data_IF_217013028166
#
_entry.id   IF_217013028166
#
_cell.length_a   1.000
_cell.length_b   1.000
_cell.length_c   1.000
_cell.angle_alpha   90.00
_cell.angle_beta   90.00
_cell.angle_gamma   90.00
#
_symmetry.space_group_name_H-M   'P 1'
#
loop_
_entity.id
_entity.type
_entity.pdbx_description
1 polymer ?
#
# COMPACT_ATOMS: atom_id res chain seq x y z
N UNK A 1 0.10 -14.75 -3.32
CA UNK A 1 -0.98 -14.31 -2.12
C UNK A 1 -2.22 -14.19 -3.15
N UNK A 2 -3.70 -14.48 -2.88
CA UNK A 2 -4.73 -14.18 -3.54
C UNK A 2 -4.79 -12.82 -3.62
N UNK A 3 -5.85 -12.24 -4.98
CA UNK A 3 -5.92 -10.84 -5.29
C UNK A 3 -6.55 -10.18 -4.00
N UNK A 4 -7.93 -11.19 -2.95
CA UNK A 4 -8.35 -10.15 -2.20
C UNK A 4 -7.33 -9.88 -0.65
N UNK A 5 -6.56 -11.08 -0.68
CA UNK A 5 -5.22 -10.54 0.50
C UNK A 5 -4.40 -9.79 0.09
N UNK A 6 -4.17 -9.59 -1.22
CA UNK A 6 -3.22 -8.37 -1.94
C UNK A 6 -3.63 -7.14 -1.22
N UNK A 7 -5.46 -7.07 -2.07
CA UNK A 7 -5.97 -5.44 -1.68
C UNK A 7 -6.47 -5.71 -0.28
N UNK A 8 -6.30 -6.17 0.99
CA UNK A 8 -6.76 -6.28 1.93
C UNK A 8 -5.01 -5.79 2.69
N UNK A 9 -3.96 -6.35 2.38
CA UNK A 9 -2.89 -5.67 2.90
C UNK A 9 -2.72 -4.39 2.47
N UNK A 10 -3.01 -3.86 1.19
CA UNK A 10 -2.48 -2.36 0.40
C UNK A 10 -3.66 -1.20 1.49
N UNK A 11 -5.02 -2.14 1.51
CA UNK A 11 -5.85 -1.24 2.34
C UNK A 11 -5.58 -0.99 3.81
N UNK A 12 -4.61 -1.84 4.18
CA UNK A 12 -3.97 -1.95 5.75
C UNK A 12 -2.97 -1.00 5.87
N UNK A 13 -2.10 -1.22 4.76
CA UNK A 13 -0.43 -0.62 5.06
C UNK A 13 -0.98 1.07 4.62
N UNK A 14 -2.21 1.67 3.58
CA UNK A 14 -2.65 2.56 3.55
C UNK A 14 -3.02 3.30 4.97
N UNK A 15 -3.68 2.60 5.52
CA UNK A 15 -4.45 3.30 7.12
C UNK A 15 -3.18 3.17 8.05
N UNK A 16 -2.04 2.47 8.17
CA UNK A 16 -1.41 2.93 9.01
C UNK A 16 -0.57 4.34 8.47
N UNK A 17 -0.23 4.71 7.17
CA UNK A 17 0.57 5.55 6.66
C UNK A 17 0.23 6.81 7.09
N UNK A 18 -1.41 6.79 7.13
CA UNK A 18 -1.87 7.89 7.56
C UNK A 18 -2.24 8.24 8.69
N UNK A 19 -2.40 7.09 9.68
CA UNK A 19 -2.53 7.18 11.30
C UNK A 19 -1.06 7.56 11.79
N UNK A 20 0.07 7.53 11.09
CA UNK A 20 1.34 7.40 11.21
C UNK A 20 1.73 9.21 10.88
N UNK A 21 0.93 9.48 9.56
CA UNK A 21 0.96 11.09 9.77
C UNK A 21 0.61 11.94 10.13
N UNK A 22 -0.42 11.75 11.22
CA UNK A 22 -1.21 12.64 11.95
C UNK A 22 -0.44 12.61 12.85
N UNK A 23 0.20 11.85 13.74
CA UNK A 23 1.33 12.06 14.85
C UNK A 23 2.27 12.59 14.19
N UNK A 24 2.80 13.21 13.05
CA UNK A 24 4.38 13.54 12.53
C UNK A 24 4.72 14.66 11.81
N UNK A 25 5.01 15.18 12.82
CA UNK A 25 5.73 17.02 11.96
C UNK A 25 5.29 17.36 10.40
N UNK A 26 5.02 18.33 9.75
CA UNK A 26 4.48 18.74 8.61
C UNK A 26 5.31 17.75 7.41
N UNK A 27 6.58 18.01 7.33
CA UNK A 27 7.16 17.43 6.24
C UNK A 27 7.21 16.10 6.22
N UNK A 28 7.41 15.50 7.27
CA UNK A 28 7.48 13.99 7.20
C UNK A 28 5.93 13.14 7.35
N UNK A 29 4.84 13.58 7.72
CA UNK A 29 2.97 13.47 7.55
C UNK A 29 2.95 14.11 5.99
N UNK A 30 3.42 15.02 5.51
CA UNK A 30 3.85 14.76 3.60
C UNK A 30 4.02 13.95 3.32
N UNK A 31 5.10 13.46 3.39
CA UNK A 31 6.08 12.22 3.13
C UNK A 31 5.21 10.89 3.08
N UNK A 32 4.36 10.21 4.59
CA UNK A 32 4.04 9.70 4.72
C UNK A 32 1.86 9.99 3.91
N UNK A 33 1.56 10.83 3.66
CA UNK A 33 0.23 10.88 2.45
C UNK A 33 0.84 10.73 1.38
N UNK A 34 1.91 10.98 0.92
CA UNK A 34 2.30 10.62 -0.12
C UNK A 34 2.77 9.06 -0.50
N UNK A 35 3.03 8.70 0.38
CA UNK A 35 3.22 6.83 0.40
C UNK A 35 1.49 6.67 0.37
N UNK A 36 0.74 6.94 1.23
CA UNK A 36 -0.56 6.42 0.98
C UNK A 36 -1.41 6.93 -0.27
N UNK A 37 -0.64 7.99 -1.02
CA UNK A 37 -1.42 7.75 -2.45
C UNK A 37 -1.21 6.75 -3.19
N UNK A 38 0.10 6.91 -3.36
CA UNK A 38 1.20 5.71 -3.81
C UNK A 38 0.34 4.47 -3.87
N UNK A 39 -0.07 3.81 -2.58
CA UNK A 39 -0.99 2.65 -2.37
C UNK A 39 -2.26 3.27 -3.05
N UNK A 40 -3.00 4.18 -3.26
CA UNK A 40 -4.35 4.02 -3.81
C UNK A 40 -4.32 3.90 -4.97
N UNK A 41 -3.10 4.32 -5.79
CA UNK A 41 -3.03 3.87 -7.36
C UNK A 41 -2.59 2.61 -7.15
N UNK A 42 -1.67 2.18 -6.57
CA UNK A 42 -1.26 0.54 -6.52
C UNK A 42 -2.92 -0.21 -6.23
N UNK A 43 -3.71 -0.24 -5.58
CA UNK A 43 -4.59 -0.71 -5.06
C UNK A 43 -5.86 -0.90 -6.51
N UNK A 44 -6.09 0.36 -7.04
CA UNK A 44 -7.00 0.21 -8.04
C UNK A 44 -6.09 -0.74 -9.16
N UNK A 45 -4.45 -0.63 -9.60
CA UNK A 45 -4.15 -1.05 -10.20
C UNK A 45 -4.22 -2.84 -9.95
N UNK A 46 -4.21 -3.32 -8.90
CA UNK A 46 -4.28 -4.72 -8.53
C UNK A 46 -6.09 -5.20 -8.60
N UNK A 47 -6.30 -4.52 -8.34
CA UNK A 47 -7.83 -4.81 -8.28
C UNK A 47 -8.31 -4.87 -9.74
N UNK A 48 -8.24 -3.77 -10.69
CA UNK A 48 -8.15 -4.15 -12.04
C UNK A 48 -7.09 -5.26 -12.87
N UNK A 49 -6.79 -5.87 -12.40
CA UNK A 49 -5.43 -6.94 -12.57
C UNK A 49 -4.42 -6.45 -13.21
N UNK A 50 -4.39 -5.23 -13.42
CA UNK A 50 -2.71 -4.53 -14.13
C UNK A 50 -1.49 -4.67 -13.40
N UNK A 51 -1.45 -5.11 -12.25
CA UNK A 51 -0.40 -5.37 -11.52
C UNK A 51 -1.01 -6.69 -10.84
N UNK A 52 0.22 -7.39 -10.87
CA UNK A 52 0.45 -9.17 -10.31
C UNK A 52 1.24 -9.43 -9.34
N UNK A 53 2.54 -8.07 -9.01
CA UNK A 53 3.42 -8.02 -8.49
C UNK A 53 4.26 -6.75 -7.90
N UNK A 54 4.27 -6.61 -7.11
CA UNK A 54 4.88 -4.80 -6.49
C UNK A 54 5.66 -5.43 -5.10
N UNK A 55 6.32 -4.62 -4.77
CA UNK A 55 7.22 -4.42 -3.51
C UNK A 55 6.39 -2.98 -2.67
N UNK A 56 6.17 -3.26 -0.98
CA UNK A 56 5.52 -2.13 -0.23
C UNK A 56 6.83 -2.31 0.49
N UNK A 57 7.26 -0.87 0.64
CA UNK A 57 8.30 -0.49 2.00
C UNK A 57 8.19 -0.31 3.43
N UNK A 58 7.28 -0.36 3.87
CA UNK A 58 6.75 -0.38 5.04
C UNK A 58 5.39 -1.30 5.28
N UNK A 59 5.63 -1.17 6.51
CA UNK A 59 6.88 -1.01 7.83
C UNK A 59 7.88 -2.20 7.42
N UNK A 60 7.71 -3.26 6.69
CA UNK A 60 8.82 -4.07 6.42
C UNK A 60 8.45 -4.48 4.94
N UNK A 61 10.07 -3.98 4.58
CA UNK A 61 10.23 -4.46 2.93
C UNK A 61 9.94 -5.84 2.24
N UNK A 62 8.64 -5.53 1.56
CA UNK A 62 8.44 -7.00 1.44
C UNK A 62 7.69 -7.06 0.11
N UNK A 63 7.97 -8.34 -0.77
CA UNK A 63 7.72 -8.21 -2.13
C UNK A 63 6.30 -9.21 -2.46
N UNK A 64 5.37 -8.61 -2.97
CA UNK A 64 3.85 -9.25 -3.10
C UNK A 64 3.90 -9.90 -4.44
N UNK A 65 3.57 -11.20 -4.59
CA UNK A 65 2.87 -11.85 -5.89
C UNK A 65 2.00 -12.00 -5.69
N UNK A 66 0.68 -11.66 -6.39
CA UNK A 66 -0.48 -11.98 -6.84
C UNK A 66 -0.52 -12.93 -7.59
N UNK A 67 -1.52 -14.30 -7.17
CA UNK A 67 -1.63 -15.57 -7.93
C UNK A 67 -3.12 -15.04 -8.27
N UNK A 68 -3.35 -15.90 -9.60
CA UNK A 68 -4.21 -15.93 -10.61
C UNK A 68 -5.61 -16.35 -9.97
N UNK A 69 -5.58 -17.23 -8.81
CA UNK A 69 -6.13 -18.13 -8.19
C UNK A 69 -8.02 -18.46 -8.55
#
# INVERSE_FOLDING_TARGET
MSRPSAISLIVRSRKILLADADERPPGEAERLRAAADDLTRLLFDVRAGRVNAFELSEPTRMRVVVSAD
#
